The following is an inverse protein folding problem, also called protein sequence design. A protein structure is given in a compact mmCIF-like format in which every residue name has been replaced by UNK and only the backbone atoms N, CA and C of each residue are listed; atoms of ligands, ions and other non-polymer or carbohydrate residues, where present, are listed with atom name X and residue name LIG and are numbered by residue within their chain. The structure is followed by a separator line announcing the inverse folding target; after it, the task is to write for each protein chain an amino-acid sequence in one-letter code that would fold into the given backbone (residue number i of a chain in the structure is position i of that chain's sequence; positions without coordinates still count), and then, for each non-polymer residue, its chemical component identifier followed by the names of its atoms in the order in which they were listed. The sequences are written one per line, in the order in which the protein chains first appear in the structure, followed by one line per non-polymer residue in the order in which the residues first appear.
data_IF_129379635602
#
_entry.id   IF_129379635602
#
_cell.length_a   1.000
_cell.length_b   1.000
_cell.length_c   1.000
_cell.angle_alpha   90.00
_cell.angle_beta   90.00
_cell.angle_gamma   90.00
#
_symmetry.space_group_name_H-M   'P 1'
#
loop_
_entity.id
_entity.type
_entity.pdbx_description
1 polymer ?
#
# COMPACT_ATOMS: atom_id res chain seq x y z
N UNK A 1 4.41 -9.89 17.22
CA UNK A 1 3.36 -10.30 17.25
C UNK A 1 2.41 -9.68 18.13
N UNK A 2 0.74 -8.95 17.28
CA UNK A 2 0.29 -8.01 18.04
C UNK A 2 -0.61 -9.08 19.26
N UNK A 3 -0.58 -7.83 20.49
CA UNK A 3 -1.19 -9.14 21.42
C UNK A 3 -2.44 -7.98 21.67
N UNK A 4 -3.95 -8.70 22.10
CA UNK A 4 -4.96 -8.25 22.29
C UNK A 4 -5.46 -7.62 21.19
N UNK A 5 -5.71 -7.87 20.14
CA UNK A 5 -6.10 -7.87 18.80
C UNK A 5 -7.48 -7.93 18.85
N UNK A 6 -8.28 -7.42 18.90
CA UNK A 6 -9.60 -6.89 18.80
C UNK A 6 -10.89 -7.00 17.49
N UNK A 7 -10.13 -6.46 16.63
CA UNK A 7 -10.72 -6.25 15.74
C UNK A 7 -9.47 -6.03 14.39
N UNK A 8 -10.13 -6.85 13.07
CA UNK A 8 -9.70 -6.68 11.81
C UNK A 8 -10.40 -6.47 10.88
N UNK A 9 -9.74 -6.16 9.75
CA UNK A 9 -10.65 -6.04 8.48
C UNK A 9 -10.07 -7.03 7.66
N UNK A 10 -11.02 -8.04 6.95
CA UNK A 10 -10.46 -8.73 6.25
C UNK A 10 -10.21 -8.85 4.88
N UNK A 11 -9.18 -8.38 3.91
CA UNK A 11 -9.36 -8.22 2.42
C UNK A 11 -9.69 -9.12 1.29
N UNK A 12 -10.48 -8.93 0.83
CA UNK A 12 -10.82 -10.24 0.26
C UNK A 12 -12.16 -9.75 -1.13
N UNK A 13 -11.98 -10.83 -2.18
CA UNK A 13 -12.57 -10.64 -3.49
C UNK A 13 -12.71 -12.15 -3.96
N UNK A 14 -12.97 -11.48 -5.33
CA UNK A 14 -13.59 -12.42 -6.37
C UNK A 14 -12.00 -13.65 -6.45
N UNK A 15 -11.62 -14.11 -6.71
CA UNK A 15 -10.39 -15.30 -6.91
C UNK A 15 -10.15 -15.20 -8.67
N UNK A 16 -11.27 -14.62 -9.54
CA UNK A 16 -10.96 -14.59 -10.73
C UNK A 16 -10.95 -13.24 -11.22
N UNK A 17 -10.73 -12.13 -10.23
CA UNK A 17 -10.04 -10.71 -10.78
C UNK A 17 -8.73 -10.74 -10.69
N UNK A 18 -8.34 -10.46 -11.96
CA UNK A 18 -6.58 -10.42 -12.34
C UNK A 18 -5.85 -9.20 -11.65
N UNK A 19 -6.90 -8.13 -10.97
CA UNK A 19 -6.55 -6.69 -10.30
C UNK A 19 -7.00 -6.86 -8.94
N UNK A 20 -7.08 -8.31 -8.21
CA UNK A 20 -7.61 -8.27 -6.79
C UNK A 20 -6.42 -7.77 -5.79
N UNK A 21 -5.34 -8.51 -6.18
CA UNK A 21 -4.28 -7.83 -4.98
C UNK A 21 -4.13 -6.50 -5.52
N UNK A 22 -3.71 -5.86 -6.23
CA UNK A 22 -3.61 -4.47 -6.58
C UNK A 22 -5.03 -3.22 -5.82
N UNK A 23 -6.13 -3.89 -6.39
CA UNK A 23 -7.45 -3.56 -5.61
C UNK A 23 -7.42 -3.55 -4.06
N UNK A 24 -6.72 -4.43 -3.81
CA UNK A 24 -6.79 -5.03 -2.14
C UNK A 24 -6.02 -3.77 -1.72
N UNK A 25 -5.00 -3.64 -2.89
CA UNK A 25 -4.04 -2.66 -1.74
C UNK A 25 -4.43 -1.08 -1.65
N UNK A 26 -4.96 -0.69 -2.82
CA UNK A 26 -5.31 0.51 -3.21
C UNK A 26 -6.78 0.82 -2.16
N UNK A 27 -7.87 -0.18 -1.95
CA UNK A 27 -8.74 0.61 -1.30
C UNK A 27 -8.24 0.31 0.48
N UNK A 28 -7.73 -0.62 0.81
CA UNK A 28 -7.00 -1.12 1.74
C UNK A 28 -6.25 0.04 2.31
N UNK A 29 -5.61 0.74 1.39
CA UNK A 29 -4.67 2.13 2.14
C UNK A 29 -5.85 3.09 2.24
N UNK A 30 -6.83 3.22 1.23
CA UNK A 30 -7.89 4.25 1.79
C UNK A 30 -8.45 4.59 2.92
N UNK A 31 -8.81 3.01 2.99
CA UNK A 31 -9.01 2.59 5.01
C UNK A 31 -8.55 2.79 5.84
N UNK A 32 -7.08 2.99 5.93
CA UNK A 32 -6.21 2.71 6.59
C UNK A 32 -5.97 4.45 6.82
N UNK A 33 -5.70 5.50 5.74
CA UNK A 33 -6.02 7.06 5.93
C UNK A 33 -6.96 7.33 6.42
N UNK A 34 -7.86 6.66 6.06
CA UNK A 34 -9.69 7.02 6.56
C UNK A 34 -9.30 6.95 8.28
N UNK A 35 -9.20 5.57 8.58
CA UNK A 35 -9.02 4.98 10.01
C UNK A 35 -7.77 6.27 11.04
N UNK A 36 -6.75 6.40 10.26
CA UNK A 36 -5.48 7.10 10.84
C UNK A 36 -6.42 8.49 11.27
N UNK A 37 -7.38 9.49 10.19
CA UNK A 37 -8.16 10.35 10.54
C UNK A 37 -8.49 9.84 11.92
N UNK A 38 -9.51 9.68 12.11
CA UNK A 38 -9.98 8.88 13.36
C UNK A 38 -9.20 8.32 14.78
N UNK A 39 -7.82 8.99 14.67
CA UNK A 39 -7.26 8.59 15.62
C UNK A 39 -6.79 6.92 15.84
N UNK A 40 -7.08 5.58 14.85
CA UNK A 40 -6.93 4.80 15.14
C UNK A 40 -5.06 4.16 14.28
N UNK A 41 -5.16 3.63 14.82
CA UNK A 41 -3.87 2.96 14.62
C UNK A 41 -3.92 1.52 13.50
N UNK A 42 -3.03 1.04 12.88
CA UNK A 42 -3.61 0.60 11.82
C UNK A 42 -2.11 -1.22 11.56
N UNK A 43 -2.23 -2.17 10.60
CA UNK A 43 -1.07 -2.63 10.60
C UNK A 43 -2.09 -3.56 9.18
N UNK A 44 -0.57 -3.37 8.41
CA UNK A 44 -0.97 -4.61 7.27
C UNK A 44 -0.46 -6.10 7.69
N UNK A 45 -1.15 -7.44 7.45
CA UNK A 45 -0.77 -8.32 8.45
C UNK A 45 -0.93 -9.84 6.94
N UNK A 46 0.16 -9.93 6.09
CA UNK A 46 -0.30 -10.89 4.61
C UNK A 46 0.21 -11.77 5.24
N UNK A 47 0.64 -12.89 6.46
CA UNK A 47 1.05 -14.13 6.38
C UNK A 47 0.43 -14.82 7.62
N UNK A 48 0.50 -13.92 8.91
CA UNK A 48 0.71 -14.40 10.54
C UNK A 48 -0.80 -14.66 10.64
N UNK A 49 -1.49 -15.65 10.53
CA UNK A 49 -3.27 -15.48 10.67
C UNK A 49 -3.99 -16.55 10.38
N UNK A 50 -4.53 -17.12 10.94
CA UNK A 50 -5.16 -18.88 10.68
C UNK A 50 -6.41 -18.29 10.08
N UNK A 51 -5.91 -18.15 8.47
CA UNK A 51 -7.05 -18.08 7.12
C UNK A 51 -8.80 -18.77 7.42
N UNK A 52 -8.62 -19.82 8.08
CA UNK A 52 -9.98 -20.92 8.10
C UNK A 52 -10.59 -20.21 9.18
N UNK A 53 -10.02 -19.56 10.12
CA UNK A 53 -11.03 -18.83 11.31
C UNK A 53 -11.43 -17.58 11.31
N UNK A 54 -10.82 -16.94 10.51
CA UNK A 54 -10.81 -15.20 10.45
C UNK A 54 -11.82 -14.60 9.75
N UNK A 55 -12.54 -15.20 8.35
CA UNK A 55 -13.47 -14.80 7.56
C UNK A 55 -14.11 -15.91 6.78
N UNK A 56 -15.22 -16.61 6.78
CA UNK A 56 -16.11 -17.24 6.28
C UNK A 56 -16.34 -16.34 4.69
N UNK A 57 -15.26 -17.33 3.57
CA UNK A 57 -15.14 -16.83 2.32
C UNK A 57 -16.61 -17.99 1.51
N UNK A 58 -17.14 -17.01 0.49
CA UNK A 58 -17.97 -17.72 -0.59
C UNK A 58 -17.25 -18.60 -1.53
N UNK A 59 -18.08 -19.31 -2.18
CA UNK A 59 -17.32 -19.67 -3.56
C UNK A 59 -16.81 -18.69 -4.33
N UNK A 60 -15.75 -19.24 -4.56
CA UNK A 60 -14.88 -18.00 -5.75
C UNK A 60 -14.14 -16.89 -5.06
N UNK A 61 -14.15 -16.62 -3.46
CA UNK A 61 -13.74 -15.74 -3.10
C UNK A 61 -12.42 -16.29 -2.74
N UNK A 62 -11.63 -15.17 -2.19
CA UNK A 62 -10.00 -15.24 -1.73
C UNK A 62 -9.56 -14.54 -0.77
N UNK A 63 -9.17 -14.66 0.37
CA UNK A 63 -8.58 -13.63 0.97
C UNK A 63 -7.35 -13.37 1.00
N UNK A 64 -7.11 -11.98 0.38
CA UNK A 64 -5.63 -11.70 0.42
C UNK A 64 -4.67 -11.39 1.33
N UNK A 65 -5.39 -10.50 2.54
CA UNK A 65 -4.86 -10.43 3.47
C UNK A 65 -5.31 -9.56 4.93
N UNK A 66 -5.13 -9.11 5.96
CA UNK A 66 -5.65 -8.54 6.90
C UNK A 66 -5.43 -7.01 7.34
N UNK A 67 -6.01 -6.22 7.37
CA UNK A 67 -5.94 -5.20 8.38
C UNK A 67 -6.02 -5.09 9.82
N UNK A 68 -5.14 -5.09 11.19
CA UNK A 68 -5.64 -5.06 12.05
C UNK A 68 -5.65 -3.32 12.18
N UNK A 69 -6.74 -3.35 13.26
CA UNK A 69 -7.03 -1.94 14.19
C UNK A 69 -6.92 -2.16 15.70
N UNK A 70 -6.81 -0.81 16.08
CA UNK A 70 -6.65 -0.64 17.31
C UNK A 70 -6.62 0.60 17.70
N UNK A 71 -6.97 1.38 19.15
CA UNK A 71 -6.22 2.48 19.73
C UNK A 71 -4.91 2.24 19.93
N UNK A 72 -4.53 3.36 19.88
CA UNK A 72 -2.95 3.42 19.85
C UNK A 72 -2.64 4.23 21.62
N UNK A 73 -1.90 2.95 22.49
CA UNK A 73 -1.19 3.63 23.63
C UNK A 73 -0.32 4.93 23.50
N UNK A 74 -0.46 5.58 24.16
CA UNK A 74 -0.01 7.12 24.47
C UNK A 74 1.85 6.22 24.33
N UNK A 75 2.17 5.67 25.77
CA UNK A 75 3.20 5.10 25.47
C UNK A 75 3.47 3.93 24.55
N UNK A 76 4.51 3.86 23.70
CA UNK A 76 5.29 3.03 23.17
C UNK A 76 5.66 1.58 24.02
N UNK A 77 5.54 0.34 23.88
CA UNK A 77 6.12 -0.59 24.70
C UNK A 77 7.03 -0.69 24.64
N UNK A 78 7.98 -1.36 25.60
CA UNK A 78 9.50 -1.82 24.81
C UNK A 78 10.03 -2.39 24.14
N UNK A 79 8.41 -3.18 23.52
CA UNK A 79 9.26 -3.84 21.92
C UNK A 79 8.89 -3.30 20.89
N UNK A 80 7.80 -2.70 21.13
CA UNK A 80 7.39 -1.53 20.35
C UNK A 80 8.53 -0.56 19.55
N UNK A 81 9.22 0.18 20.74
CA UNK A 81 10.80 0.96 20.45
C UNK A 81 12.01 -0.05 20.02
N UNK A 82 11.61 -1.23 20.35
CA UNK A 82 12.99 -2.34 20.12
C UNK A 82 12.56 -2.41 18.46
N UNK A 83 11.53 -2.68 18.01
CA UNK A 83 10.90 -2.82 16.49
C UNK A 83 10.91 -2.08 15.76
N UNK A 84 10.98 -0.51 16.22
CA UNK A 84 11.41 0.84 15.43
C UNK A 84 12.28 1.33 15.26
N UNK A 85 13.54 0.58 16.42
CA UNK A 85 14.50 1.45 16.73
C UNK A 85 15.70 0.05 15.40
N UNK A 86 15.11 -1.54 15.21
CA UNK A 86 15.60 -2.52 14.47
C UNK A 86 14.99 -2.35 12.83
N UNK A 87 13.76 -1.64 12.52
CA UNK A 87 13.50 -0.99 11.44
C UNK A 87 13.93 0.71 10.70
N UNK A 88 15.00 0.33 10.70
CA UNK A 88 15.25 1.79 9.59
C UNK A 88 14.56 2.06 8.59
N UNK A 89 13.95 2.56 9.01
CA UNK A 89 12.89 3.04 7.44
C UNK A 89 13.76 4.18 6.30
N UNK A 90 14.90 3.77 5.78
CA UNK A 90 15.47 4.65 4.79
C UNK A 90 14.09 4.56 3.47
N UNK A 91 13.44 5.56 3.95
CA UNK A 91 12.64 5.57 2.32
C UNK A 91 13.91 6.30 1.33
N UNK A 92 13.46 5.34 -0.02
CA UNK A 92 14.27 5.78 -1.04
C UNK A 92 13.84 7.14 -2.08
N UNK A 93 14.84 7.50 -1.78
CA UNK A 93 14.43 9.08 -2.80
C UNK A 93 13.51 8.75 -3.87
N UNK A 94 13.54 9.90 -4.81
CA UNK A 94 12.26 9.84 -5.70
C UNK A 94 12.90 10.05 -6.76
N UNK A 95 14.32 9.89 -7.05
CA UNK A 95 15.39 9.37 -8.04
C UNK A 95 15.43 8.24 -8.29
N UNK A 96 15.39 7.30 -7.14
CA UNK A 96 15.28 5.95 -6.78
C UNK A 96 14.34 5.18 -7.40
N UNK A 97 13.01 6.11 -7.53
CA UNK A 97 11.67 5.50 -8.06
C UNK A 97 11.00 5.89 -8.99
N UNK A 98 11.57 7.40 -9.85
CA UNK A 98 10.92 7.62 -11.03
C UNK A 98 12.03 8.05 -11.84
N UNK A 99 11.80 7.45 -13.00
CA UNK A 99 12.19 7.98 -14.31
C UNK A 99 11.86 8.61 -15.00
N UNK A 100 12.19 9.18 -15.70
CA UNK A 100 11.82 10.54 -16.51
C UNK A 100 12.81 10.75 -17.86
N UNK A 101 11.92 11.03 -19.56
CA UNK A 101 12.75 11.23 -20.15
C UNK A 101 13.03 13.02 -20.21
N UNK A 102 12.44 13.60 -19.42
CA UNK A 102 12.45 14.95 -19.53
C UNK A 102 11.97 15.50 -18.01
N UNK A 103 11.95 17.31 -17.77
CA UNK A 103 11.75 17.53 -16.63
C UNK A 103 10.41 17.04 -15.99
N UNK A 104 10.10 16.62 -14.80
CA UNK A 104 9.04 16.30 -14.23
C UNK A 104 8.44 18.01 -14.12
N UNK A 105 6.76 17.78 -14.03
CA UNK A 105 6.21 18.67 -14.02
C UNK A 105 5.67 18.84 -12.50
N UNK A 106 5.44 19.69 -12.01
CA UNK A 106 5.35 19.77 -10.28
C UNK A 106 4.07 18.76 -9.87
N UNK A 107 2.60 18.56 -10.59
CA UNK A 107 1.91 17.48 -9.83
C UNK A 107 2.41 16.45 -9.58
N UNK A 108 3.64 15.61 -10.98
CA UNK A 108 4.32 14.49 -10.83
C UNK A 108 4.92 14.51 -9.84
N UNK A 109 5.57 15.89 -9.06
CA UNK A 109 6.77 15.69 -7.95
C UNK A 109 5.80 15.79 -6.70
N UNK A 110 4.81 16.32 -6.93
CA UNK A 110 3.45 16.02 -5.75
C UNK A 110 2.74 14.83 -5.32
N UNK A 111 2.75 13.99 -6.51
CA UNK A 111 2.20 12.62 -6.17
C UNK A 111 3.19 11.93 -6.36
N UNK A 112 4.56 11.62 -6.03
CA UNK A 112 5.86 11.22 -5.66
C UNK A 112 6.11 11.68 -4.49
N UNK A 113 6.02 12.83 -3.94
CA UNK A 113 6.49 13.00 -2.35
C UNK A 113 4.80 12.48 -1.56
N UNK A 114 4.17 12.15 -2.31
CA UNK A 114 3.15 11.30 -1.05
C UNK A 114 3.25 10.27 -1.40
N UNK A 115 3.75 9.43 -2.23
CA UNK A 115 4.26 7.88 -2.68
C UNK A 115 5.40 8.04 -1.37
N UNK A 116 6.15 8.72 -0.98
CA UNK A 116 6.98 8.36 0.14
C UNK A 116 6.69 8.13 1.55
N UNK A 117 5.37 8.18 1.91
CA UNK A 117 4.36 8.13 3.00
C UNK A 117 3.92 6.64 2.73
N UNK A 118 3.82 5.49 1.26
CA UNK A 118 3.76 4.96 1.22
C UNK A 118 4.17 3.45 1.87
N UNK A 119 3.01 3.05 2.74
CA UNK A 119 3.71 1.74 3.21
C UNK A 119 4.10 0.26 2.39
N UNK A 120 4.77 -0.49 2.44
CA UNK A 120 4.82 -1.47 1.35
C UNK A 120 5.41 -2.47 2.45
N UNK A 121 5.19 -3.70 1.43
CA UNK A 121 6.13 -5.12 2.26
C UNK A 121 7.22 -5.42 2.59
N UNK A 122 7.85 -5.58 3.99
CA UNK A 122 8.79 -5.36 4.68
C UNK A 122 9.76 -3.95 4.08
N UNK A 123 9.56 -2.83 3.94
CA UNK A 123 9.50 -1.89 3.37
C UNK A 123 10.48 -1.77 2.47
N UNK A 124 9.76 -2.76 1.25
CA UNK A 124 10.60 -2.93 0.20
C UNK A 124 11.01 -1.76 -0.72
N UNK A 125 10.03 -1.02 -0.72
CA UNK A 125 9.41 0.06 -1.91
C UNK A 125 10.64 -0.17 -3.01
N UNK A 126 9.26 -1.21 -3.91
CA UNK A 126 9.32 -1.64 -5.48
C UNK A 126 8.76 -1.19 -6.38
N UNK A 127 7.96 0.11 -5.62
CA UNK A 127 7.03 0.07 -7.36
C UNK A 127 8.16 1.57 -7.66
N UNK A 128 8.34 1.18 -9.19
CA UNK A 128 8.23 1.99 -9.63
C UNK A 128 7.51 3.33 -10.61
N UNK A 129 7.98 4.43 -10.82
CA UNK A 129 7.25 5.24 -11.57
C UNK A 129 7.86 5.93 -12.75
N UNK A 130 7.54 6.02 -13.98
CA UNK A 130 8.04 6.40 -15.35
C UNK A 130 7.47 7.54 -15.89
N UNK A 131 7.71 8.81 -15.76
CA UNK A 131 7.27 9.81 -16.77
C UNK A 131 7.70 9.73 -17.73
N UNK A 132 7.26 9.58 -18.87
CA UNK A 132 7.23 9.30 -20.36
C UNK A 132 6.37 10.13 -21.19
N UNK A 133 6.54 10.48 -22.74
CA UNK A 133 5.63 11.02 -23.37
C UNK A 133 4.42 11.85 -22.38
N UNK A 134 4.71 12.83 -22.09
CA UNK A 134 3.40 13.36 -20.80
C UNK A 134 2.46 12.62 -20.28
N UNK A 135 2.69 11.37 -19.75
CA UNK A 135 1.99 10.41 -19.07
C UNK A 135 3.29 9.35 -18.37
N UNK A 136 2.65 9.58 -16.71
CA UNK A 136 2.96 8.59 -15.88
C UNK A 136 2.67 7.31 -15.94
N UNK A 137 2.89 6.23 -15.52
CA UNK A 137 2.83 4.67 -14.94
C UNK A 137 3.52 4.27 -14.11
N UNK A 138 2.94 3.49 -13.57
CA UNK A 138 3.61 3.26 -12.21
C UNK A 138 3.54 1.54 -12.68
N UNK A 139 5.13 0.54 -11.52
CA UNK A 139 4.92 -0.71 -12.19
C UNK A 139 5.92 -1.60 -10.89
N UNK A 140 5.43 -2.91 -10.60
CA UNK A 140 6.25 -3.28 -10.08
C UNK A 140 7.04 -4.74 -10.81
N UNK A 141 7.95 -5.52 -10.04
CA UNK A 141 8.31 -6.39 -10.35
C UNK A 141 7.71 -7.72 -9.56
N UNK A 142 7.15 -8.59 -9.89
CA UNK A 142 6.17 -9.24 -9.35
C UNK A 142 6.90 -10.75 -8.90
N UNK A 143 7.55 -9.90 -7.65
CA UNK A 143 8.25 -11.48 -6.91
C UNK A 143 7.73 -12.36 -5.76
N UNK A 144 7.21 -11.44 -5.44
CA UNK A 144 6.33 -11.51 -4.12
C UNK A 144 4.56 -11.50 -4.23
N UNK A 145 3.95 -12.28 -3.79
CA UNK A 145 2.61 -11.81 -3.80
C UNK A 145 1.78 -10.37 -3.44
N UNK A 146 2.68 -10.17 -2.71
CA UNK A 146 2.51 -8.64 -2.02
C UNK A 146 2.88 -7.22 -2.87
N UNK A 147 3.49 -7.55 -4.24
CA UNK A 147 4.38 -6.48 -4.74
C UNK A 147 2.86 -6.07 -5.40
N UNK A 148 2.22 -6.30 -5.95
CA UNK A 148 0.94 -5.76 -6.87
C UNK A 148 -0.28 -5.02 -5.64
N UNK A 149 0.16 -5.98 -4.35
CA UNK A 149 -0.72 -5.01 -3.14
C UNK A 149 0.25 -3.41 -2.90
N UNK A 150 1.27 -3.55 -2.78
CA UNK A 150 2.38 -2.68 -2.60
C UNK A 150 2.45 -1.70 -3.97
N UNK A 151 1.98 -2.08 -5.00
CA UNK A 151 1.15 -1.43 -6.42
C UNK A 151 -0.03 -0.62 -5.73
N UNK A 152 -0.55 -0.87 -5.78
CA UNK A 152 -2.35 -0.50 -5.28
C UNK A 152 -1.62 0.45 -4.70
N UNK A 153 -0.85 -0.06 -3.11
CA UNK A 153 -0.86 1.38 -2.23
C UNK A 153 -0.55 2.34 -2.76
N UNK A 154 0.34 2.23 -3.68
CA UNK A 154 1.56 3.40 -4.20
C UNK A 154 0.98 4.03 -5.33
N UNK A 155 -0.07 3.63 -6.16
CA UNK A 155 -0.84 4.67 -6.76
C UNK A 155 -1.97 5.12 -5.91
N UNK A 156 -2.36 4.49 -4.97
CA UNK A 156 -3.72 5.34 -4.25
C UNK A 156 -2.84 6.77 -3.94
N UNK A 157 -1.29 6.56 -2.82
CA UNK A 157 -0.91 7.67 -2.45
C UNK A 157 -0.31 8.68 -4.24
N UNK A 158 0.13 8.08 -4.90
CA UNK A 158 0.62 8.93 -5.92
C UNK A 158 -0.85 9.95 -6.12
N UNK A 159 -1.80 9.15 -6.56
CA UNK A 159 -3.20 9.76 -6.75
C UNK A 159 -4.18 10.96 -5.89
N UNK A 160 -3.97 10.94 -4.74
CA UNK A 160 -3.55 11.90 -3.82
C UNK A 160 -3.15 12.99 -3.73
N UNK A 161 -1.75 12.82 -4.23
CA UNK A 161 -0.74 13.91 -3.89
C UNK A 161 -1.01 14.74 -5.55
N UNK A 162 -0.99 13.77 -6.49
CA UNK A 162 -1.29 14.67 -7.97
C UNK A 162 -2.69 15.17 -8.57
N UNK A 163 -3.49 14.36 -7.83
CA UNK A 163 -5.05 14.22 -8.46
C UNK A 163 -5.26 14.27 -10.36
N UNK A 164 -6.26 12.79 -9.77
CA UNK A 164 -6.22 11.98 -10.80
C UNK A 164 -6.33 10.67 -10.47
N UNK A 165 -6.08 9.98 -11.49
CA UNK A 165 -6.43 8.43 -11.13
C UNK A 165 -5.50 7.27 -12.19
N UNK A 166 -5.24 6.09 -11.76
CA UNK A 166 -4.44 5.05 -12.52
C UNK A 166 -5.15 4.38 -13.10
N UNK A 167 -5.52 3.46 -14.27
CA UNK A 167 -5.65 2.40 -14.84
C UNK A 167 -5.34 1.07 -13.76
N UNK A 168 -6.64 0.14 -13.67
CA UNK A 168 -5.92 -0.54 -13.50
C UNK A 168 -4.85 -1.89 -14.09
N UNK A 169 -3.67 -2.56 -13.41
CA UNK A 169 -2.95 -3.28 -13.54
C UNK A 169 -1.22 -2.54 -13.54
N UNK A 170 -0.58 -3.34 -13.72
CA UNK A 170 1.13 -3.32 -13.72
C UNK A 170 1.61 -2.80 -14.61
N UNK A 171 2.11 -1.26 -14.39
CA UNK A 171 2.45 -0.84 -15.40
C UNK A 171 1.90 0.35 -16.49
N UNK A 172 0.65 0.09 -15.91
CA UNK A 172 -0.75 0.80 -16.65
C UNK A 172 -0.79 2.72 -15.97
N UNK A 173 -1.28 3.29 -17.17
CA UNK A 173 -0.97 4.92 -17.05
C UNK A 173 -1.81 5.59 -15.69
N UNK A 174 -1.78 6.24 -15.73
CA UNK A 174 -2.28 7.77 -14.85
C UNK A 174 -3.15 9.18 -15.82
N UNK A 175 -4.57 9.13 -15.54
CA UNK A 175 -4.77 9.94 -16.15
C UNK A 175 -5.08 11.44 -14.86
N UNK A 176 -4.58 12.53 -15.52
CA UNK A 176 -5.03 13.45 -14.38
C UNK A 176 -6.37 14.20 -14.48
N UNK A 177 -6.86 14.65 -13.51
CA UNK A 177 -7.92 15.21 -13.59
C UNK A 177 -7.34 16.79 -14.64
#
# INVERSE_FOLDING_TARGET
MFKNVRSIVAMKGKSNDEHLQEKVGYYGEQLILDLTTMGLGTCWVGGTYDEQNIVNLAEGEELVCVIVLGLVEEEPTTKEKLIRAMVHRNVKPIEQRLTTDRQAPPWVLEGMEAVLLAPSAIHAQNVMFKYQNETISASTVEKSRFDLIDLGIAKKHFELGAGGRFEWGNGMAFHKD
#
